data_IF_351181288948
#
_entry.id   IF_351181288948
#
_cell.length_a   1.000
_cell.length_b   1.000
_cell.length_c   1.000
_cell.angle_alpha   90.00
_cell.angle_beta   90.00
_cell.angle_gamma   90.00
#
_symmetry.space_group_name_H-M   'P 1'
#
loop_
_entity.id
_entity.type
_entity.pdbx_description
1 polymer ?
#
# COMPACT_ATOMS: atom_id res chain seq x y z
N UNK A 1 -13.95 8.08 -2.47
CA UNK A 1 -12.82 7.44 -1.49
C UNK A 1 -11.96 6.50 -2.72
N UNK A 2 -12.51 5.67 -2.88
CA UNK A 2 -11.18 5.07 -3.84
C UNK A 2 -10.80 5.58 -4.54
N UNK A 3 -11.71 6.11 -5.85
CA UNK A 3 -11.33 7.34 -6.97
C UNK A 3 -9.88 7.62 -6.46
N UNK A 4 -10.09 8.76 -5.38
CA UNK A 4 -8.99 9.20 -4.77
C UNK A 4 -7.63 9.10 -4.68
N UNK A 5 -7.87 7.64 -3.71
CA UNK A 5 -6.92 6.94 -3.90
C UNK A 5 -6.15 5.94 -4.73
N UNK A 6 -6.85 5.89 -5.37
CA UNK A 6 -5.96 5.85 -7.01
C UNK A 6 -5.32 6.78 -7.68
N UNK A 7 -6.12 7.83 -7.26
CA UNK A 7 -5.11 9.14 -8.10
C UNK A 7 -3.54 9.70 -7.32
N UNK A 8 -3.49 8.97 -6.05
CA UNK A 8 -2.49 9.59 -4.88
C UNK A 8 -1.41 8.37 -4.90
N UNK A 9 -1.99 7.21 -5.53
CA UNK A 9 -0.64 6.01 -5.52
C UNK A 9 0.37 6.62 -5.96
N UNK A 10 0.79 7.47 -5.65
CA UNK A 10 2.50 8.29 -6.12
C UNK A 10 3.81 7.69 -5.47
N UNK A 11 3.74 7.12 -4.48
CA UNK A 11 4.52 6.27 -4.28
C UNK A 11 4.90 4.79 -4.92
N UNK A 12 3.52 4.30 -4.74
CA UNK A 12 3.58 3.13 -5.74
C UNK A 12 4.14 3.33 -7.80
N UNK A 13 3.69 4.63 -8.48
CA UNK A 13 3.96 4.79 -9.36
C UNK A 13 5.71 5.22 -9.34
N UNK A 14 6.22 5.60 -7.87
CA UNK A 14 7.24 6.09 -8.05
C UNK A 14 8.44 4.61 -8.06
N UNK A 15 8.37 3.73 -7.06
CA UNK A 15 8.51 2.60 -6.94
C UNK A 15 8.46 2.16 -8.30
N UNK A 16 7.28 1.22 -8.88
CA UNK A 16 6.99 0.28 -10.05
C UNK A 16 8.35 1.10 -11.07
N UNK A 17 8.14 2.16 -11.12
CA UNK A 17 9.57 3.01 -12.40
C UNK A 17 10.66 2.64 -12.02
N UNK A 18 10.91 3.16 -10.40
CA UNK A 18 12.42 2.37 -9.86
C UNK A 18 12.49 1.10 -10.68
N UNK A 19 12.29 -0.22 -10.09
CA UNK A 19 11.79 -1.00 -10.43
C UNK A 19 11.84 -1.58 -11.77
N UNK A 20 11.44 -1.19 -12.92
CA UNK A 20 11.06 -1.38 -14.41
C UNK A 20 12.53 -0.91 -14.91
N UNK A 21 13.06 -0.12 -14.24
CA UNK A 21 14.41 0.75 -14.72
C UNK A 21 15.81 -0.43 -14.41
N UNK A 22 15.71 -1.30 -14.05
CA UNK A 22 16.07 -2.31 -13.03
C UNK A 22 16.49 -3.32 -13.76
N UNK A 23 15.28 -3.42 -14.73
CA UNK A 23 15.09 -5.02 -15.52
C UNK A 23 16.03 -4.93 -16.36
N UNK A 24 17.22 -5.80 -16.99
CA UNK A 24 17.92 -6.00 -17.89
C UNK A 24 17.01 -5.59 -19.36
N UNK A 25 17.67 -4.82 -20.27
CA UNK A 25 17.33 -4.47 -21.76
C UNK A 25 17.20 -5.26 -22.06
N UNK A 26 17.71 -6.52 -22.33
CA UNK A 26 18.06 -8.06 -23.20
C UNK A 26 16.97 -8.83 -22.83
N UNK A 27 16.08 -8.98 -21.27
CA UNK A 27 14.93 -10.13 -21.07
C UNK A 27 14.00 -9.77 -22.41
N UNK A 28 13.74 -7.58 -22.27
CA UNK A 28 12.46 -7.45 -23.57
C UNK A 28 13.11 -7.92 -24.84
N UNK A 29 14.17 -7.49 -25.27
CA UNK A 29 14.57 -7.99 -26.21
C UNK A 29 14.95 -9.06 -26.91
N UNK A 30 14.94 -10.42 -25.68
CA UNK A 30 14.70 -12.00 -26.01
C UNK A 30 13.35 -12.27 -26.58
N UNK A 31 12.48 -12.25 -25.59
CA UNK A 31 10.93 -11.84 -25.68
C UNK A 31 10.58 -11.52 -26.96
N UNK A 32 11.16 -10.42 -27.84
CA UNK A 32 10.87 -9.88 -28.97
C UNK A 32 11.37 -10.76 -30.13
N UNK A 33 12.45 -11.28 -30.08
CA UNK A 33 13.20 -12.09 -30.81
C UNK A 33 12.22 -13.60 -31.16
N UNK A 34 11.73 -13.84 -29.66
CA UNK A 34 10.91 -14.76 -29.57
C UNK A 34 9.51 -14.81 -30.15
N UNK A 35 9.39 -13.46 -30.88
CA UNK A 35 8.39 -12.86 -31.39
C UNK A 35 7.04 -12.50 -31.03
N UNK A 36 7.45 -12.46 -29.06
CA UNK A 36 6.56 -11.59 -28.39
C UNK A 36 6.28 -9.96 -28.75
N UNK A 37 5.27 -9.49 -29.06
CA UNK A 37 4.61 -8.18 -28.57
C UNK A 37 5.00 -7.49 -27.80
N UNK A 38 5.37 -6.18 -27.95
CA UNK A 38 5.38 -5.19 -26.62
C UNK A 38 4.71 -5.62 -25.51
N UNK A 39 3.52 -5.38 -25.67
CA UNK A 39 2.13 -6.27 -24.91
C UNK A 39 2.05 -7.27 -24.49
N UNK A 40 2.54 -8.18 -25.07
CA UNK A 40 2.61 -9.71 -24.59
C UNK A 40 3.94 -10.00 -23.54
N UNK A 41 4.71 -9.20 -24.05
CA UNK A 41 6.19 -9.08 -23.44
C UNK A 41 6.26 -8.56 -22.05
N UNK A 42 5.32 -7.25 -22.19
CA UNK A 42 4.86 -6.79 -20.33
C UNK A 42 4.30 -7.82 -19.83
N UNK A 43 3.41 -8.56 -20.23
CA UNK A 43 2.37 -9.30 -19.49
C UNK A 43 2.64 -10.60 -18.96
N UNK A 44 3.94 -11.18 -19.96
CA UNK A 44 4.20 -12.28 -19.96
C UNK A 44 5.39 -12.66 -19.10
N UNK A 45 6.08 -11.56 -19.42
CA UNK A 45 7.72 -11.64 -19.32
C UNK A 45 7.86 -10.33 -17.77
N UNK A 46 7.57 -9.26 -17.86
CA UNK A 46 7.88 -7.98 -17.06
C UNK A 46 7.35 -8.20 -15.83
N UNK A 47 6.04 -8.49 -15.82
CA UNK A 47 4.73 -8.52 -15.01
C UNK A 47 5.42 -9.63 -13.83
N UNK A 48 5.11 -10.46 -14.24
CA UNK A 48 5.41 -11.72 -13.61
C UNK A 48 7.20 -11.39 -12.87
N UNK A 49 8.36 -11.08 -13.40
CA UNK A 49 9.18 -10.63 -12.52
C UNK A 49 9.15 -9.31 -11.77
N UNK A 50 8.47 -8.49 -11.71
CA UNK A 50 8.09 -7.74 -10.71
C UNK A 50 7.21 -8.16 -9.79
N UNK A 51 6.57 -9.24 -9.87
CA UNK A 51 5.99 -10.05 -8.68
C UNK A 51 6.39 -9.46 -6.97
N UNK A 52 7.10 -9.31 -6.65
CA UNK A 52 8.02 -8.96 -5.37
C UNK A 52 7.78 -7.70 -5.23
N UNK A 53 7.88 -6.92 -5.94
CA UNK A 53 7.18 -5.16 -5.94
C UNK A 53 6.32 -5.08 -5.61
N UNK A 54 5.07 -5.35 -6.89
CA UNK A 54 3.86 -5.09 -6.64
C UNK A 54 3.19 -5.28 -4.99
N UNK A 55 3.51 -6.61 -4.63
CA UNK A 55 3.35 -7.34 -3.50
C UNK A 55 3.91 -6.29 -2.27
N UNK A 56 4.94 -5.75 -2.37
CA UNK A 56 5.33 -4.63 -0.79
C UNK A 56 4.83 -3.69 -1.42
N UNK A 57 4.15 -2.48 -2.55
CA UNK A 57 4.01 -1.57 -2.56
C UNK A 57 2.46 -1.64 -2.36
N UNK A 58 1.64 -2.79 -2.29
CA UNK A 58 0.50 -3.43 -1.91
C UNK A 58 0.16 -3.03 -0.83
N UNK A 59 1.50 -3.92 0.13
CA UNK A 59 1.71 -3.46 1.42
C UNK A 59 1.63 -2.21 2.30
N UNK A 60 2.43 -1.65 1.63
CA UNK A 60 3.08 -0.46 2.05
C UNK A 60 1.63 0.90 1.50
N UNK A 61 1.08 0.43 0.25
CA UNK A 61 -0.29 1.33 0.64
C UNK A 61 -1.42 0.74 1.20
N UNK A 62 -1.60 -0.37 1.83
CA UNK A 62 -2.33 -0.63 2.59
C UNK A 62 -2.64 -0.03 4.06
N UNK A 63 -1.05 -0.74 4.34
CA UNK A 63 -0.79 0.42 5.59
C UNK A 63 -1.35 1.82 5.69
N UNK A 64 -0.49 2.31 4.66
CA UNK A 64 -0.76 3.91 4.89
C UNK A 64 -2.21 4.15 4.45
N UNK A 65 -2.99 3.36 3.73
CA UNK A 65 -4.32 3.80 3.66
C UNK A 65 -5.35 3.28 4.81
N UNK A 66 -4.82 2.63 5.72
CA UNK A 66 -5.18 2.38 6.95
C UNK A 66 -5.27 3.35 7.86
N UNK A 67 -3.93 3.86 8.10
CA UNK A 67 -3.65 4.65 9.11
C UNK A 67 -3.87 6.02 8.59
N UNK A 68 -4.62 6.64 7.78
CA UNK A 68 -5.43 7.97 7.07
C UNK A 68 -6.58 8.32 7.45
N UNK A 69 -6.21 9.44 8.07
CA UNK A 69 -7.36 10.40 8.61
C UNK A 69 -7.64 11.57 7.70
N UNK A 70 -6.76 11.85 7.05
CA UNK A 70 -6.91 13.67 6.36
C UNK A 70 -8.16 13.55 5.44
N UNK A 71 -7.67 12.32 4.55
CA UNK A 71 -8.32 12.22 3.03
C UNK A 71 -9.93 11.88 3.38
N UNK A 72 -10.16 10.56 4.40
CA UNK A 72 -11.56 10.04 4.52
C UNK A 72 -12.42 11.50 5.25
N UNK A 73 -11.32 11.95 6.15
CA UNK A 73 -12.16 13.38 6.77
C UNK A 73 -12.71 14.63 5.85
N UNK A 74 -11.69 14.48 5.19
CA UNK A 74 -12.38 15.74 3.71
C UNK A 74 -13.27 15.24 2.87
N UNK A 75 -13.41 14.10 2.68
CA UNK A 75 -14.11 13.20 1.42
C UNK A 75 -15.40 13.02 1.80
N UNK A 76 -15.53 11.94 3.05
CA UNK A 76 -17.03 11.03 3.58
C UNK A 76 -17.75 12.10 4.21
N UNK A 77 -18.73 11.89 3.83
CA UNK A 77 -20.09 12.18 4.88
C UNK A 77 -19.99 11.47 5.99
N UNK A 78 -19.19 12.57 6.70
CA UNK A 78 -19.39 12.13 8.47
C UNK A 78 -20.51 11.25 9.70
N UNK A 79 -21.51 12.00 9.29
CA UNK A 79 -22.75 11.93 9.43
C UNK A 79 -22.74 10.09 9.19
N UNK A 80 -22.59 9.16 8.16
CA UNK A 80 -22.88 8.49 7.41
C UNK A 80 -21.41 6.88 7.46
N UNK A 81 -20.25 7.81 7.41
CA UNK A 81 -19.57 6.66 7.15
C UNK A 81 -18.29 7.15 8.08
N UNK A 82 -17.45 6.82 8.62
CA UNK A 82 -16.76 7.06 9.37
C UNK A 82 -15.38 6.07 9.31
N UNK A 83 -14.08 6.17 9.55
CA UNK A 83 -12.98 5.49 9.47
C UNK A 83 -12.89 5.27 10.84
N UNK A 84 -11.96 4.37 11.45
CA UNK A 84 -11.52 3.98 12.63
C UNK A 84 -10.58 5.17 13.07
N UNK A 85 -9.87 5.71 12.25
CA UNK A 85 -8.63 7.24 12.87
C UNK A 85 -9.83 7.82 12.71
N UNK A 86 -10.39 8.36 12.30
CA UNK A 86 -11.72 9.50 12.23
C UNK A 86 -12.59 8.95 13.73
N UNK A 87 -12.88 7.85 13.92
CA UNK A 87 -13.57 7.44 15.27
C UNK A 87 -12.73 7.91 16.67
N UNK A 88 -11.45 7.45 16.56
CA UNK A 88 -10.41 7.54 17.22
C UNK A 88 -10.36 9.20 17.66
N UNK A 89 -10.08 10.02 16.67
CA UNK A 89 -9.99 11.51 16.92
C UNK A 89 -11.22 11.87 17.45
N UNK A 90 -12.42 11.61 16.91
CA UNK A 90 -13.60 11.89 17.67
C UNK A 90 -14.00 11.99 19.33
N UNK A 91 -13.47 10.56 19.85
CA UNK A 91 -13.56 10.39 21.31
C UNK A 91 -12.47 11.15 21.62
N UNK A 92 -11.32 11.84 21.01
CA UNK A 92 -10.08 12.74 21.94
C UNK A 92 -10.85 14.21 21.61
N UNK A 93 -11.54 14.28 20.74
CA UNK A 93 -12.65 15.83 20.80
C UNK A 93 -13.88 16.09 21.77
N UNK A 94 -14.47 15.01 22.00
CA UNK A 94 -16.08 14.82 22.79
C UNK A 94 -15.89 16.02 23.66
N UNK A 95 -16.68 17.10 24.00
CA UNK A 95 -17.38 18.09 25.20
C UNK A 95 -17.03 17.18 26.54
N UNK A 96 -16.03 17.56 27.27
CA UNK A 96 -16.23 17.41 28.86
C UNK A 96 -16.22 16.10 29.12
N UNK A 97 -15.96 14.95 28.77
CA UNK A 97 -15.62 13.57 29.56
C UNK A 97 -14.71 12.91 28.53
N UNK A 98 -13.60 13.02 28.71
CA UNK A 98 -12.70 12.02 27.57
C UNK A 98 -12.54 10.51 28.24
N UNK A 99 -13.69 9.58 28.19
CA UNK A 99 -13.16 8.30 28.51
C UNK A 99 -11.88 7.59 27.97
N UNK A 100 -10.99 7.33 28.65
CA UNK A 100 -9.55 7.27 28.23
C UNK A 100 -9.68 6.08 28.00
N UNK A 101 -10.60 5.07 28.96
CA UNK A 101 -10.86 3.59 28.72
C UNK A 101 -11.59 3.19 27.53
N UNK A 102 -12.33 4.08 26.86
CA UNK A 102 -12.87 3.97 25.24
C UNK A 102 -12.23 4.35 24.48
N UNK A 103 -11.03 5.07 24.80
CA UNK A 103 -10.13 5.70 23.49
C UNK A 103 -9.31 4.35 23.68
N UNK A 104 -8.73 3.87 24.86
CA UNK A 104 -7.36 2.81 24.63
C UNK A 104 -8.28 1.49 24.58
N UNK A 105 -9.05 1.06 24.38
CA UNK A 105 -9.86 0.14 23.53
C UNK A 105 -10.09 0.44 22.04
N UNK A 106 -10.25 1.08 21.96
CA UNK A 106 -10.55 1.59 20.31
C UNK A 106 -9.04 1.40 19.57
N UNK A 107 -8.15 1.89 20.31
CA UNK A 107 -6.80 2.30 19.94
C UNK A 107 -6.19 0.63 19.73
N UNK A 108 -6.44 -0.45 20.48
CA UNK A 108 -6.14 -1.49 20.75
C UNK A 108 -7.19 -2.34 19.57
N UNK A 109 -8.04 -1.90 19.27
CA UNK A 109 -9.09 -2.99 17.95
C UNK A 109 -8.12 -2.30 16.84
N UNK A 110 -7.96 -1.01 16.85
CA UNK A 110 -7.46 -0.42 15.89
C UNK A 110 -5.81 -1.25 15.60
N UNK A 111 -5.41 -1.75 15.93
CA UNK A 111 -4.00 -1.94 16.06
C UNK A 111 -4.31 -3.73 15.57
N UNK A 112 -4.56 -4.35 16.38
CA UNK A 112 -5.16 -5.95 16.14
C UNK A 112 -4.86 -6.13 14.08
N UNK A 113 -5.76 -5.82 13.50
CA UNK A 113 -6.09 -6.08 12.23
C UNK A 113 -4.68 -5.50 11.57
N UNK A 114 -3.61 -4.01 12.01
CA UNK A 114 -2.41 -4.04 11.78
C UNK A 114 -1.32 -4.91 11.84
N UNK A 115 -1.33 -5.37 13.03
CA UNK A 115 -0.34 -6.43 13.94
C UNK A 115 -0.63 -7.94 12.42
N UNK A 116 -1.97 -8.30 12.78
CA UNK A 116 -2.60 -9.51 11.78
C UNK A 116 -1.95 -9.76 10.13
N UNK A 117 -2.02 -8.24 9.75
CA UNK A 117 -1.62 -8.36 8.44
C UNK A 117 -0.01 -7.91 8.43
N UNK A 118 0.66 -7.71 9.07
CA UNK A 118 1.75 -7.14 9.13
C UNK A 118 2.44 -8.76 9.48
N UNK A 119 2.42 -9.70 10.15
CA UNK A 119 2.70 -10.90 10.28
C UNK A 119 2.24 -11.59 9.17
N UNK A 120 1.55 -11.49 8.66
CA UNK A 120 1.70 -12.32 7.45
C UNK A 120 1.72 -12.03 6.15
N UNK A 121 2.71 -10.81 6.43
CA UNK A 121 2.76 -10.16 4.51
C UNK A 121 4.13 -9.99 5.14
N UNK A 122 5.01 -9.94 6.47
CA UNK A 122 6.43 -9.39 6.82
C UNK A 122 7.29 -9.87 5.83
N UNK A 123 7.29 -11.66 5.31
CA UNK A 123 8.29 -12.66 4.75
C UNK A 123 8.14 -11.84 3.09
N UNK A 124 7.18 -11.05 2.45
CA UNK A 124 7.04 -10.31 1.24
C UNK A 124 7.91 -8.94 1.30
N UNK A 125 7.44 -8.55 2.41
CA UNK A 125 8.16 -7.00 2.56
C UNK A 125 10.12 -7.23 3.14
N UNK A 126 10.43 -8.53 3.41
CA UNK A 126 11.92 -8.08 3.39
C UNK A 126 12.52 -8.92 2.35
N UNK A 127 11.56 -9.72 1.23
CA UNK A 127 12.11 -10.06 0.17
C UNK A 127 11.94 -8.68 -0.79
N UNK A 128 10.98 -8.15 -0.98
CA UNK A 128 11.02 -6.62 -1.68
C UNK A 128 11.92 -5.56 -1.04
N UNK A 129 12.32 -5.50 -0.18
CA UNK A 129 13.38 -4.89 0.58
C UNK A 129 14.80 -5.23 -0.05
N UNK A 130 15.21 -6.35 0.29
CA UNK A 130 16.12 -7.14 -0.05
C UNK A 130 16.48 -6.72 -1.76
N UNK A 131 15.55 -7.42 -2.36
CA UNK A 131 15.74 -6.92 -3.97
C UNK A 131 16.10 -6.13 -4.42
N UNK A 132 15.58 -4.27 -3.75
CA UNK A 132 15.91 -2.87 -4.24
C UNK A 132 17.56 -2.82 -3.15
N UNK A 133 17.93 -3.04 -2.39
CA UNK A 133 18.87 -2.91 -1.37
C UNK A 133 20.40 -3.45 -2.19
N UNK A 134 20.46 -4.63 -3.45
CA UNK A 134 21.58 -5.43 -3.60
C UNK A 134 22.20 -4.14 -4.79
N UNK A 135 21.62 -3.53 -4.71
CA UNK A 135 22.37 -2.42 -6.02
C UNK A 135 23.15 -1.50 -5.32
N UNK A 136 23.86 -1.22 -4.40
CA UNK A 136 24.65 -0.64 -3.70
C UNK A 136 26.36 -0.89 -4.35
#
# INVERSE_FOLDING_TARGET
LIIIYLGFARAAVFMFCGFVKSIPIEIEEAAMIDGCSPIRTFFSVVLPIMKPTYISVGILETMWIWNDFLLPYLTLDLKKYKTISIVIQYMKGSYGRVDMGAIMAALIMAVIPVIVFYLSCQKYIIKGVAAGAVKG
#
